data_IF_014560256185
#
_entry.id   IF_014560256185
#
_cell.length_a   1.000
_cell.length_b   1.000
_cell.length_c   1.000
_cell.angle_alpha   90.00
_cell.angle_beta   90.00
_cell.angle_gamma   90.00
#
_symmetry.space_group_name_H-M   'P 1'
#
loop_
_entity.id
_entity.type
_entity.pdbx_description
1 polymer ?
#
# COMPACT_ATOMS: atom_id res chain seq x y z
N UNK A 1 22.68 -8.80 11.54
CA UNK A 1 23.03 -9.46 10.48
C UNK A 1 23.10 -9.19 8.99
N UNK A 2 24.25 -8.66 8.92
CA UNK A 2 24.06 -8.17 7.27
C UNK A 2 24.12 -9.18 6.22
N UNK A 3 22.93 -9.54 5.52
CA UNK A 3 22.05 -10.17 4.49
C UNK A 3 23.40 -10.16 3.44
N UNK A 4 24.28 -11.16 2.83
CA UNK A 4 24.77 -11.15 1.54
C UNK A 4 23.36 -11.15 0.17
N UNK A 5 23.87 -9.74 -0.56
CA UNK A 5 23.60 -9.72 -1.72
C UNK A 5 23.20 -10.93 -2.77
N UNK A 6 22.64 -10.69 -4.26
CA UNK A 6 22.61 -11.93 -5.07
C UNK A 6 23.88 -11.63 -5.82
N UNK A 7 24.83 -12.17 -6.21
CA UNK A 7 25.87 -12.99 -6.51
C UNK A 7 26.84 -13.20 -5.91
N UNK A 8 26.55 -13.04 -3.96
CA UNK A 8 27.29 -13.57 -3.11
C UNK A 8 27.83 -15.15 -3.34
N UNK A 9 29.26 -15.17 -3.03
CA UNK A 9 29.76 -16.79 -3.23
C UNK A 9 29.79 -17.54 -2.02
N UNK A 10 29.35 -18.17 -1.67
CA UNK A 10 29.32 -19.14 -0.40
C UNK A 10 30.00 -20.30 -0.66
N UNK A 11 30.42 -21.08 0.63
CA UNK A 11 30.92 -22.39 0.54
C UNK A 11 30.07 -23.10 1.41
N UNK A 12 28.94 -24.32 1.60
CA UNK A 12 28.37 -25.10 2.39
C UNK A 12 29.13 -26.22 2.39
N UNK A 13 28.96 -27.00 3.75
CA UNK A 13 29.72 -28.25 3.89
C UNK A 13 29.58 -29.11 3.49
N UNK A 14 27.97 -29.35 2.81
CA UNK A 14 27.18 -30.29 2.26
C UNK A 14 27.16 -30.72 0.51
N UNK A 15 27.12 -29.43 0.20
CA UNK A 15 26.87 -29.28 -1.31
C UNK A 15 28.02 -28.21 -2.13
N UNK A 16 28.90 -27.79 -1.26
CA UNK A 16 30.40 -26.91 -1.69
C UNK A 16 30.16 -25.55 -2.19
N UNK A 17 31.04 -25.48 -3.13
CA UNK A 17 30.50 -24.02 -3.64
C UNK A 17 29.54 -23.82 -4.27
N UNK A 18 29.07 -22.62 -4.41
CA UNK A 18 27.84 -22.09 -4.57
C UNK A 18 27.72 -20.65 -4.81
N UNK A 19 26.65 -19.93 -5.81
CA UNK A 19 26.54 -18.44 -5.46
C UNK A 19 24.88 -18.33 -5.39
N UNK A 20 24.83 -16.93 -4.54
CA UNK A 20 23.31 -16.66 -3.93
C UNK A 20 22.99 -16.52 -5.28
N UNK A 21 21.59 -16.54 -5.65
CA UNK A 21 21.02 -16.00 -7.14
C UNK A 21 19.71 -15.63 -6.38
N UNK A 22 19.10 -15.75 -5.53
CA UNK A 22 18.34 -14.63 -5.04
C UNK A 22 17.87 -14.92 -3.38
N UNK A 23 17.67 -13.81 -2.96
CA UNK A 23 17.28 -13.42 -1.50
C UNK A 23 15.89 -13.32 -1.28
N UNK A 24 15.06 -13.84 0.10
CA UNK A 24 13.93 -13.46 0.51
C UNK A 24 14.47 -13.35 2.02
N UNK A 25 13.02 -12.41 2.97
CA UNK A 25 13.53 -12.16 3.99
C UNK A 25 13.11 -13.41 4.82
N UNK A 26 13.52 -14.66 4.37
CA UNK A 26 13.76 -16.02 5.39
C UNK A 26 14.89 -17.14 4.96
N UNK A 27 15.04 -17.07 4.08
CA UNK A 27 15.63 -17.90 2.56
C UNK A 27 16.57 -17.13 1.58
N UNK A 28 17.91 -18.07 1.56
CA UNK A 28 18.49 -17.70 0.46
C UNK A 28 18.71 -18.59 -0.74
N UNK A 29 18.10 -18.92 -2.20
CA UNK A 29 18.55 -19.62 -3.03
C UNK A 29 19.85 -19.59 -3.65
N UNK A 30 20.65 -20.48 -3.54
CA UNK A 30 21.38 -20.70 -3.67
C UNK A 30 21.64 -21.72 -4.87
N UNK A 31 23.25 -21.74 -6.26
CA UNK A 31 23.17 -22.53 -7.47
C UNK A 31 24.38 -23.19 -6.68
N UNK A 32 24.29 -24.27 -6.38
CA UNK A 32 25.69 -24.96 -6.62
C UNK A 32 25.77 -26.00 -7.59
N UNK A 33 27.48 -25.73 -7.63
CA UNK A 33 27.74 -26.23 -8.98
C UNK A 33 27.44 -28.26 -9.37
N UNK A 34 27.42 -28.75 -8.53
CA UNK A 34 27.06 -30.32 -8.58
C UNK A 34 26.07 -30.57 -8.09
N UNK A 35 25.18 -29.70 -7.85
CA UNK A 35 23.52 -30.04 -7.14
C UNK A 35 22.35 -29.65 -7.51
N UNK A 36 22.95 -27.99 -7.94
CA UNK A 36 22.21 -27.10 -9.05
C UNK A 36 21.28 -26.39 -7.92
N UNK A 37 20.39 -25.72 -8.12
CA UNK A 37 19.29 -24.74 -7.27
C UNK A 37 18.69 -25.57 -5.72
N UNK A 38 19.16 -24.67 -4.69
CA UNK A 38 18.94 -25.26 -3.20
C UNK A 38 18.34 -24.09 -3.03
N UNK A 39 17.66 -24.22 -1.96
CA UNK A 39 16.79 -22.99 -0.99
C UNK A 39 17.59 -23.40 0.14
N UNK A 40 18.05 -22.45 1.09
CA UNK A 40 18.63 -22.67 2.55
C UNK A 40 17.92 -21.18 3.37
N UNK A 41 18.33 -21.84 4.63
CA UNK A 41 17.81 -20.75 6.19
C UNK A 41 19.01 -19.71 6.21
N UNK A 42 18.50 -18.35 6.49
CA UNK A 42 19.33 -17.25 6.44
C UNK A 42 20.10 -17.56 7.45
N UNK A 43 20.41 -18.31 8.56
CA UNK A 43 21.12 -19.02 9.20
C UNK A 43 21.71 -20.08 9.16
N UNK A 44 21.70 -20.82 7.58
CA UNK A 44 22.84 -21.55 7.55
C UNK A 44 23.84 -21.66 7.60
N UNK A 45 25.00 -22.65 8.25
CA UNK A 45 25.98 -22.57 8.02
C UNK A 45 26.98 -22.60 7.61
N UNK A 46 27.47 -21.57 6.15
CA UNK A 46 28.09 -21.74 4.91
C UNK A 46 29.42 -20.96 5.42
N UNK A 47 30.63 -21.04 4.35
CA UNK A 47 31.77 -19.72 4.72
C UNK A 47 31.47 -18.99 3.74
N UNK A 48 31.45 -17.43 3.76
CA UNK A 48 31.44 -16.80 2.61
C UNK A 48 32.73 -16.43 2.01
N UNK A 49 33.12 -17.15 0.99
CA UNK A 49 34.23 -16.46 -0.13
C UNK A 49 33.95 -15.39 -0.58
N UNK A 50 32.84 -14.64 -1.12
CA UNK A 50 32.72 -13.68 -1.45
C UNK A 50 31.39 -12.71 -1.19
N UNK A 51 31.55 -11.61 -0.10
CA UNK A 51 29.95 -11.11 -0.50
C UNK A 51 29.92 -9.98 -1.21
N UNK A 52 29.03 -9.97 -1.88
CA UNK A 52 28.49 -9.13 -3.16
C UNK A 52 27.50 -8.09 -2.04
N UNK A 53 27.96 -6.84 -1.73
CA UNK A 53 26.99 -5.66 -1.43
C UNK A 53 26.61 -5.02 -2.67
N UNK A 54 25.06 -6.05 -2.98
CA UNK A 54 24.40 -5.64 -3.52
C UNK A 54 23.32 -5.44 -2.85
N UNK A 55 22.36 -4.11 -2.68
CA UNK A 55 21.19 -3.21 -2.52
C UNK A 55 19.97 -4.79 -2.82
N UNK A 56 20.10 -5.36 -1.85
CA UNK A 56 18.78 -6.55 -2.15
C UNK A 56 17.71 -5.49 -2.27
N UNK A 57 16.88 -4.66 -3.61
CA UNK A 57 15.78 -3.93 -3.23
C UNK A 57 14.99 -5.22 -2.82
N UNK A 58 15.05 -4.92 -1.32
CA UNK A 58 13.68 -5.51 -0.99
C UNK A 58 12.63 -4.72 -1.32
N UNK A 59 11.78 -4.15 -1.82
CA UNK A 59 10.60 -2.82 -1.41
C UNK A 59 10.36 -2.88 -0.33
N UNK A 60 10.68 -1.88 -0.11
CA UNK A 60 9.94 -1.47 1.34
C UNK A 60 8.52 -2.22 1.88
N UNK A 61 8.40 -2.65 2.75
CA UNK A 61 7.06 -2.85 3.30
C UNK A 61 5.98 -1.75 2.90
N UNK A 62 7.02 -0.20 3.58
CA UNK A 62 6.20 0.53 3.66
C UNK A 62 5.62 1.16 1.83
N UNK A 63 6.69 0.75 1.09
CA UNK A 63 6.17 1.36 -0.38
C UNK A 63 5.13 0.31 -1.33
N UNK A 64 5.21 -1.38 -0.58
CA UNK A 64 4.06 -2.02 -0.95
C UNK A 64 2.45 -1.48 0.49
N UNK A 65 2.47 -1.08 1.14
CA UNK A 65 1.38 -0.74 2.00
C UNK A 65 0.91 0.65 1.72
N UNK A 66 2.17 1.58 0.84
CA UNK A 66 1.22 2.95 0.29
C UNK A 66 1.08 2.66 -1.15
N UNK A 67 1.81 1.67 -1.76
CA UNK A 67 1.00 1.45 -3.13
C UNK A 67 -0.41 1.05 -2.94
N UNK A 68 -0.92 -0.04 -1.74
CA UNK A 68 -2.06 -0.53 -1.25
C UNK A 68 -3.27 0.22 -1.22
N UNK A 69 -2.56 1.16 -0.25
CA UNK A 69 -3.64 2.37 0.40
C UNK A 69 -3.88 3.38 -0.50
N UNK A 70 -3.05 3.43 -1.95
CA UNK A 70 -3.26 4.30 -2.95
C UNK A 70 -4.44 3.65 -3.78
N UNK A 71 -3.96 2.21 -4.03
CA UNK A 71 -4.97 1.85 -4.97
C UNK A 71 -6.33 1.61 -4.20
N UNK A 72 -6.27 1.15 -3.00
CA UNK A 72 -8.18 1.35 -2.33
C UNK A 72 -8.39 2.62 -2.25
N UNK A 73 -7.68 3.51 -1.79
CA UNK A 73 -8.05 4.97 -1.74
C UNK A 73 -8.80 5.22 -3.43
N UNK A 74 -8.16 4.92 -4.51
CA UNK A 74 -8.81 5.43 -5.66
C UNK A 74 -9.59 4.52 -6.53
N UNK A 75 -9.34 3.40 -6.13
CA UNK A 75 -10.95 2.53 -6.33
C UNK A 75 -11.75 2.05 -5.33
N UNK A 76 -11.77 2.03 -4.09
CA UNK A 76 -12.46 2.01 -2.90
C UNK A 76 -13.30 3.71 -3.27
N UNK A 77 -14.70 3.12 -3.83
CA UNK A 77 -16.01 4.70 -3.54
C UNK A 77 -15.58 5.14 -2.01
N UNK A 78 -14.95 4.82 -1.06
CA UNK A 78 -14.70 5.56 0.11
C UNK A 78 -14.96 7.17 -0.33
N UNK A 79 -15.93 8.09 -0.32
CA UNK A 79 -15.79 9.24 0.22
C UNK A 79 -15.18 9.24 1.52
N UNK A 80 -14.37 10.09 1.62
CA UNK A 80 -14.07 10.92 3.01
C UNK A 80 -15.69 11.08 3.73
N UNK A 81 -15.94 10.92 5.04
CA UNK A 81 -17.26 11.50 5.48
C UNK A 81 -16.76 13.02 6.10
N UNK A 82 -17.07 13.75 5.36
CA UNK A 82 -16.52 15.73 6.02
C UNK A 82 -17.94 15.58 6.54
N UNK A 83 -17.83 15.72 8.00
CA UNK A 83 -18.78 16.18 8.56
C UNK A 83 -19.07 17.94 8.00
N UNK A 84 -20.46 18.15 8.27
CA UNK A 84 -20.59 19.55 8.65
C UNK A 84 -20.04 20.54 9.26
N UNK A 85 -19.91 21.29 9.03
CA UNK A 85 -19.20 22.37 9.86
C UNK A 85 -20.34 22.69 11.16
N UNK A 86 -19.63 22.48 12.50
CA UNK A 86 -20.63 22.52 13.84
C UNK A 86 -21.72 23.90 13.77
N UNK A 87 -21.37 24.80 12.99
CA UNK A 87 -22.15 26.03 13.01
C UNK A 87 -22.83 26.32 12.21
N UNK A 88 -23.17 25.11 11.29
CA UNK A 88 -24.32 25.03 10.29
C UNK A 88 -25.51 23.93 10.72
N UNK A 89 -24.85 22.91 11.88
CA UNK A 89 -25.71 21.90 12.30
C UNK A 89 -27.07 22.44 12.61
N UNK A 90 -28.25 21.70 12.79
CA UNK A 90 -29.44 21.92 12.64
C UNK A 90 -30.10 23.35 12.21
N UNK A 91 -29.44 23.46 11.75
CA UNK A 91 -29.77 25.09 10.58
C UNK A 91 -30.37 24.84 9.50
N UNK A 92 -31.19 25.99 8.66
CA UNK A 92 -31.46 25.75 7.31
C UNK A 92 -31.16 26.74 6.46
N UNK A 93 -31.67 26.15 5.18
CA UNK A 93 -30.86 26.85 3.77
C UNK A 93 -32.24 27.62 3.05
N UNK A 94 -31.85 28.51 2.92
CA UNK A 94 -32.56 30.05 2.56
C UNK A 94 -31.99 30.14 0.93
N UNK A 95 -33.12 29.65 -0.11
CA UNK A 95 -32.84 29.45 -1.12
C UNK A 95 -33.90 30.94 -1.92
N UNK A 96 -32.94 32.26 -2.18
CA UNK A 96 -33.79 33.27 -2.24
C UNK A 96 -34.44 33.48 -3.79
N UNK A 97 -35.06 33.62 -3.81
CA UNK A 97 -35.39 33.69 -5.49
C UNK A 97 -35.05 35.37 -6.27
N UNK A 98 -34.21 35.21 -7.49
CA UNK A 98 -33.98 36.38 -8.24
C UNK A 98 -35.31 37.11 -8.35
N UNK A 99 -36.32 36.89 -8.29
CA UNK A 99 -37.73 37.22 -8.01
C UNK A 99 -37.90 37.78 -7.06
N UNK A 100 -38.06 38.96 -6.82
CA UNK A 100 -38.30 39.83 -5.39
C UNK A 100 -40.16 39.60 -4.96
N UNK A 101 -40.79 39.20 -5.76
CA UNK A 101 -42.21 38.81 -5.57
C UNK A 101 -42.78 37.66 -4.84
N UNK A 102 -41.90 36.39 -4.97
CA UNK A 102 -41.61 35.10 -4.65
C UNK A 102 -41.35 35.45 -3.02
N UNK A 103 -41.83 34.38 -2.33
CA UNK A 103 -41.10 33.98 -0.97
C UNK A 103 -40.01 33.05 -1.11
N UNK A 104 -39.20 33.38 -0.59
CA UNK A 104 -37.45 32.27 -0.54
C UNK A 104 -38.68 30.88 0.10
N UNK A 105 -37.35 30.14 -0.49
CA UNK A 105 -37.77 28.54 -0.09
C UNK A 105 -36.91 28.26 0.96
N UNK A 106 -37.35 27.67 1.98
CA UNK A 106 -36.71 27.38 3.02
C UNK A 106 -36.52 25.49 3.35
N UNK A 107 -35.36 24.83 3.73
CA UNK A 107 -35.03 23.84 3.52
C UNK A 107 -34.68 23.33 5.02
N UNK A 108 -34.58 22.48 5.51
CA UNK A 108 -33.59 21.79 6.56
C UNK A 108 -32.20 21.40 6.42
N UNK A 109 -31.33 22.10 6.91
CA UNK A 109 -29.69 21.94 6.10
C UNK A 109 -29.48 19.54 6.36
N UNK A 110 -30.21 19.50 6.95
CA UNK A 110 -30.03 17.99 7.34
C UNK A 110 -30.59 17.19 6.07
N UNK A 111 -31.92 18.31 5.37
CA UNK A 111 -32.39 17.15 4.41
C UNK A 111 -32.07 17.81 2.62
N UNK A 112 -31.35 19.11 2.84
CA UNK A 112 -30.65 19.07 1.47
C UNK A 112 -29.21 18.36 1.24
N UNK A 113 -28.11 18.02 2.76
CA UNK A 113 -26.95 17.04 1.90
C UNK A 113 -27.76 15.77 2.09
N UNK A 114 -28.28 15.24 2.95
CA UNK A 114 -29.37 13.89 2.27
C UNK A 114 -29.65 13.81 1.06
N UNK A 115 -30.66 14.87 0.20
CA UNK A 115 -30.99 14.85 -1.28
C UNK A 115 -29.36 14.59 -1.91
N UNK A 116 -28.18 15.81 -1.77
CA UNK A 116 -26.90 15.57 -2.39
C UNK A 116 -26.69 13.92 -2.53
N UNK A 117 -26.61 13.29 -1.20
CA UNK A 117 -25.89 12.04 -0.85
C UNK A 117 -26.49 11.08 -2.21
N UNK A 118 -28.16 11.31 -1.82
CA UNK A 118 -28.85 10.43 -2.87
C UNK A 118 -28.51 10.60 -4.58
N UNK A 119 -28.41 12.17 -4.70
CA UNK A 119 -28.13 12.39 -6.21
C UNK A 119 -26.62 12.04 -6.41
N UNK A 120 -25.48 12.30 -5.65
CA UNK A 120 -24.24 11.14 -5.82
C UNK A 120 -24.14 9.73 -6.22
N UNK A 121 -25.04 8.94 -5.08
CA UNK A 121 -25.15 8.14 -5.05
C UNK A 121 -25.79 7.33 -6.58
N UNK A 122 -26.78 7.67 -7.19
CA UNK A 122 -27.39 7.27 -8.41
C UNK A 122 -26.33 7.77 -9.70
N UNK A 123 -25.26 9.17 -8.88
CA UNK A 123 -24.43 8.95 -10.46
C UNK A 123 -23.08 8.51 -10.64
N UNK A 124 -22.70 7.41 -9.74
CA UNK A 124 -21.81 6.37 -9.77
C UNK A 124 -22.59 5.30 -10.31
#
# INVERSE_FOLDING_TARGET
>A
MKLLGIGSRINHKEFGKGVITNVTSQHYWVTFIENGLETMDLDSAFEVIEAADGDVDTVSFFDIESSLVNILKKWSDVSEIVPIADKYKGGKLILESADASLKPYELPIDTFFHKITMVRDRLR
#
